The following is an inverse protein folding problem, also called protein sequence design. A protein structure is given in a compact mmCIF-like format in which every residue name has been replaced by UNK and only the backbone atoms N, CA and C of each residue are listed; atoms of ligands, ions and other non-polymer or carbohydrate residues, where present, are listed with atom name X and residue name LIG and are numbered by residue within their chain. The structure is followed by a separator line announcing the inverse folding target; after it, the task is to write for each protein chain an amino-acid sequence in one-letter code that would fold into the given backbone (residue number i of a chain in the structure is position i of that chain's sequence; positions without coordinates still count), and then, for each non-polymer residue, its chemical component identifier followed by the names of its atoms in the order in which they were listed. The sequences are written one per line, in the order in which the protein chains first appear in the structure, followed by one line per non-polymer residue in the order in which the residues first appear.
data_IF_325894239434
#
_entry.id   IF_325894239434
#
_cell.length_a   1.000
_cell.length_b   1.000
_cell.length_c   1.000
_cell.angle_alpha   90.00
_cell.angle_beta   90.00
_cell.angle_gamma   90.00
#
_symmetry.space_group_name_H-M   'P 1'
#
loop_
_entity.id
_entity.type
_entity.pdbx_description
1 polymer ?
#
# COMPACT_ATOMS: atom_id res chain seq x y z
N UNK A 1 -10.78 30.15 2.64
CA UNK A 1 -9.71 28.85 2.47
C UNK A 1 -10.37 28.69 3.80
N UNK A 2 -10.72 28.19 4.68
CA UNK A 2 -11.60 27.64 5.90
C UNK A 2 -11.79 25.83 5.68
N UNK A 3 -11.91 25.31 4.44
CA UNK A 3 -11.67 23.85 4.24
C UNK A 3 -10.95 23.22 4.42
N UNK A 4 -9.91 23.83 3.73
CA UNK A 4 -8.47 22.74 3.40
C UNK A 4 -8.65 22.46 4.69
N UNK A 5 -8.14 23.05 5.92
CA UNK A 5 -7.97 22.77 7.44
C UNK A 5 -8.35 21.10 7.63
N UNK A 6 -10.02 21.07 7.03
CA UNK A 6 -11.24 19.99 7.92
C UNK A 6 -10.64 18.87 6.75
N UNK A 7 -10.28 19.38 5.51
CA UNK A 7 -9.35 18.04 4.46
C UNK A 7 -8.23 17.25 5.04
N UNK A 8 -7.25 18.37 5.34
CA UNK A 8 -6.35 18.18 5.67
C UNK A 8 -6.07 17.22 6.99
N UNK A 9 -7.16 17.34 8.43
CA UNK A 9 -7.32 16.64 8.87
C UNK A 9 -8.00 15.48 9.16
N UNK A 10 -8.53 15.33 7.98
CA UNK A 10 -9.57 14.55 7.34
C UNK A 10 -8.43 13.19 6.71
N UNK A 11 -7.50 13.89 5.92
CA UNK A 11 -6.30 12.90 5.15
C UNK A 11 -5.57 12.49 6.14
N UNK A 12 -5.18 13.34 7.33
CA UNK A 12 -4.15 12.79 8.43
C UNK A 12 -4.83 11.43 9.01
N UNK A 13 -5.98 12.19 9.45
CA UNK A 13 -7.25 10.93 10.41
C UNK A 13 -7.16 9.62 9.32
N UNK A 14 -7.65 9.48 8.16
CA UNK A 14 -7.20 8.81 6.85
C UNK A 14 -5.73 7.53 6.94
N UNK A 15 -5.05 8.44 7.02
CA UNK A 15 -3.51 7.75 7.15
C UNK A 15 -3.19 7.50 8.50
N UNK A 16 -3.22 8.30 9.57
CA UNK A 16 -3.14 7.42 11.01
C UNK A 16 -4.19 6.52 11.49
N UNK A 17 -4.77 5.97 10.64
CA UNK A 17 -5.38 4.89 11.24
C UNK A 17 -5.31 3.65 10.28
N UNK A 18 -5.02 3.97 8.43
CA UNK A 18 -4.60 2.96 7.60
C UNK A 18 -3.19 2.66 7.78
N UNK A 19 -2.55 3.88 7.77
CA UNK A 19 -1.06 2.98 7.93
C UNK A 19 -0.45 3.27 9.33
N UNK A 20 -0.72 3.30 10.44
CA UNK A 20 -0.15 3.77 11.81
C UNK A 20 0.77 5.11 11.73
N UNK A 21 1.05 5.56 10.71
CA UNK A 21 1.83 7.12 10.82
C UNK A 21 1.45 8.25 11.83
N UNK A 22 2.11 8.86 12.27
CA UNK A 22 1.85 9.82 12.94
C UNK A 22 1.80 11.26 12.24
N UNK A 23 1.19 11.51 10.94
CA UNK A 23 0.89 12.86 10.40
C UNK A 23 -0.34 13.67 10.89
N UNK A 24 0.76 14.90 10.52
CA UNK A 24 -0.45 16.14 11.40
C UNK A 24 -0.44 16.94 10.17
N UNK A 25 -1.55 17.94 10.12
CA UNK A 25 -2.45 18.76 8.50
C UNK A 25 -0.68 19.61 8.20
N UNK A 26 -0.45 20.40 10.04
CA UNK A 26 0.84 21.41 9.43
C UNK A 26 1.89 21.10 8.98
N UNK A 27 2.43 19.45 8.66
CA UNK A 27 3.33 18.93 7.94
C UNK A 27 3.25 19.07 6.71
N UNK A 28 1.64 19.29 5.98
CA UNK A 28 1.44 19.31 4.54
C UNK A 28 1.44 21.12 4.25
N UNK A 29 0.87 21.77 5.15
CA UNK A 29 0.90 23.45 5.18
C UNK A 29 2.48 23.56 5.51
N UNK A 30 3.55 23.46 6.14
CA UNK A 30 4.48 24.15 6.21
C UNK A 30 5.64 23.07 4.76
N UNK A 31 5.32 22.34 4.74
CA UNK A 31 5.91 21.68 3.15
C UNK A 31 5.75 22.35 1.90
N UNK A 32 4.65 23.27 1.89
CA UNK A 32 4.11 24.10 0.90
C UNK A 32 5.39 25.02 0.68
N UNK A 33 5.70 25.60 1.67
CA UNK A 33 6.49 26.76 1.77
C UNK A 33 7.92 26.49 2.07
N UNK A 34 8.74 25.15 2.23
CA UNK A 34 9.41 24.44 2.74
C UNK A 34 10.09 24.85 3.98
N UNK A 35 9.24 25.09 4.87
CA UNK A 35 9.49 25.35 6.51
C UNK A 35 9.78 24.30 7.53
N UNK A 36 9.64 23.15 6.81
CA UNK A 36 8.81 21.87 7.79
C UNK A 36 11.25 21.58 8.72
N UNK A 37 10.32 20.90 10.01
CA UNK A 37 11.45 20.22 10.58
C UNK A 37 12.17 19.07 10.46
N UNK A 38 12.92 18.67 10.49
CA UNK A 38 13.68 17.30 10.31
C UNK A 38 13.04 15.96 10.61
N UNK A 39 12.34 16.22 11.81
CA UNK A 39 11.64 15.22 12.44
C UNK A 39 10.24 15.22 11.65
N UNK A 40 9.66 16.46 11.31
CA UNK A 40 8.26 16.38 10.45
C UNK A 40 8.47 15.46 8.98
N UNK A 41 10.31 15.85 8.68
CA UNK A 41 10.32 15.20 7.04
C UNK A 41 10.30 13.82 7.47
N UNK A 42 10.81 13.23 8.09
CA UNK A 42 11.31 11.67 8.75
C UNK A 42 9.93 10.88 8.84
N UNK A 43 8.96 11.80 8.92
CA UNK A 43 7.16 11.30 9.14
C UNK A 43 6.60 11.27 7.73
N UNK A 44 7.06 12.14 6.91
CA UNK A 44 6.43 12.38 5.80
C UNK A 44 7.64 11.06 4.60
N UNK A 45 8.49 10.83 4.86
CA UNK A 45 8.88 9.22 4.30
C UNK A 45 8.48 8.62 4.61
N UNK A 46 8.61 8.68 5.81
CA UNK A 46 7.87 7.10 6.46
C UNK A 46 6.30 6.60 5.60
N UNK A 47 5.57 7.93 5.75
CA UNK A 47 4.34 7.94 4.97
C UNK A 47 4.46 7.61 3.48
N UNK A 48 5.50 8.56 2.74
CA UNK A 48 5.55 8.03 1.42
C UNK A 48 6.07 6.44 0.98
N UNK A 49 7.13 5.59 2.08
CA UNK A 49 7.60 4.56 1.99
C UNK A 49 6.00 3.44 2.18
N UNK A 50 5.76 3.81 2.92
CA UNK A 50 4.18 3.01 3.69
C UNK A 50 3.73 2.70 2.25
N UNK A 51 3.21 3.85 1.92
CA UNK A 51 2.04 4.33 0.89
C UNK A 51 2.77 4.00 -0.94
N UNK A 52 4.18 4.19 -0.69
CA UNK A 52 4.49 3.41 -2.56
C UNK A 52 4.65 2.29 -2.56
N UNK A 53 5.05 1.15 -1.10
CA UNK A 53 4.84 -0.39 -0.85
C UNK A 53 3.49 -0.67 -1.59
N UNK A 54 2.15 0.04 -0.96
CA UNK A 54 1.44 -0.56 -1.36
C UNK A 54 0.88 -0.58 -2.43
N UNK A 55 1.26 0.65 -3.12
CA UNK A 55 0.95 0.89 -4.48
C UNK A 55 1.65 0.20 -5.61
N UNK A 56 3.21 -0.20 -5.31
CA UNK A 56 3.84 -1.09 -5.67
C UNK A 56 3.34 -2.54 -5.80
N UNK A 57 3.27 -3.06 -4.76
CA UNK A 57 2.54 -4.56 -4.43
C UNK A 57 1.24 -4.82 -5.16
N UNK A 58 0.40 -3.98 -5.21
CA UNK A 58 -0.49 -3.79 -6.13
C UNK A 58 -0.63 -4.29 -7.33
N UNK A 59 0.28 -3.52 -8.20
CA UNK A 59 0.69 -3.91 -9.45
C UNK A 59 1.25 -5.04 -9.75
N UNK A 60 2.46 -5.53 -8.68
CA UNK A 60 3.02 -6.65 -8.61
C UNK A 60 3.68 -7.01 -7.32
N UNK A 61 2.97 -8.31 -6.70
CA UNK A 61 3.37 -9.00 -6.20
C UNK A 61 4.94 -9.31 -5.66
N UNK A 62 5.31 -9.27 -6.83
CA UNK A 62 7.21 -10.03 -6.60
C UNK A 62 7.99 -8.84 -6.36
N UNK A 63 7.75 -7.46 -5.95
CA UNK A 63 8.53 -6.27 -5.88
C UNK A 63 8.43 -6.16 -4.19
N UNK A 64 10.02 -6.67 -4.19
CA UNK A 64 10.79 -5.79 -2.24
C UNK A 64 11.61 -5.27 -2.43
N UNK A 65 11.77 -4.51 -1.62
CA UNK A 65 12.88 -3.28 -1.29
C UNK A 65 13.27 -3.05 -0.23
N UNK A 66 12.77 -4.14 0.81
CA UNK A 66 12.89 -3.93 2.25
C UNK A 66 14.75 -4.32 2.60
N UNK A 67 15.44 -5.01 1.60
CA UNK A 67 16.84 -5.04 1.72
C UNK A 67 17.93 -3.42 1.74
N UNK A 68 16.86 -2.79 1.42
CA UNK A 68 17.68 -1.56 1.35
C UNK A 68 16.91 -0.12 2.78
N UNK A 69 18.15 0.73 3.29
CA UNK A 69 17.23 1.57 3.60
C UNK A 69 15.87 2.21 3.42
N UNK A 70 15.28 2.79 4.34
CA UNK A 70 13.43 3.45 3.79
C UNK A 70 13.75 4.01 2.56
N UNK A 71 14.51 5.07 2.86
CA UNK A 71 14.81 6.33 1.98
C UNK A 71 15.10 5.58 0.43
N UNK A 72 16.16 5.29 0.35
CA UNK A 72 16.34 4.09 -0.72
C UNK A 72 15.15 3.62 -1.54
N UNK A 73 14.34 2.62 -0.57
CA UNK A 73 13.77 1.60 -0.83
C UNK A 73 12.07 2.85 -1.37
N UNK A 74 11.99 3.71 -0.40
CA UNK A 74 11.39 4.72 -1.43
C UNK A 74 11.34 5.08 -2.81
N UNK A 75 12.99 5.63 -3.22
CA UNK A 75 12.99 6.11 -4.34
C UNK A 75 12.57 5.12 -5.27
N UNK A 76 13.00 3.89 -5.01
CA UNK A 76 13.28 2.24 -6.26
C UNK A 76 11.02 2.15 -5.92
N UNK A 77 10.83 2.44 -5.33
CA UNK A 77 9.13 2.28 -5.61
C UNK A 77 8.60 3.50 -6.35
N UNK A 78 8.88 4.82 -6.32
CA UNK A 78 8.81 5.36 -6.96
C UNK A 78 8.82 5.63 -8.40
N UNK A 79 10.69 5.13 -8.75
CA UNK A 79 10.88 4.76 -9.74
C UNK A 79 10.44 3.54 -10.17
N UNK A 80 9.79 2.35 -9.99
CA UNK A 80 9.08 1.03 -10.43
C UNK A 80 7.94 1.84 -10.98
N UNK A 81 6.71 2.65 -10.00
CA UNK A 81 5.67 3.37 -10.78
C UNK A 81 5.66 4.21 -11.36
N UNK A 82 7.40 4.74 -12.36
CA UNK A 82 7.60 5.89 -13.13
C UNK A 82 7.29 7.17 -12.34
N UNK A 83 7.71 7.48 -11.58
CA UNK A 83 7.43 9.18 -10.81
C UNK A 83 8.24 9.73 -11.79
N UNK A 84 7.90 10.82 -12.47
CA UNK A 84 8.93 11.92 -13.38
C UNK A 84 9.65 12.78 -12.85
N UNK A 85 9.69 13.21 -11.58
CA UNK A 85 10.38 14.38 -10.95
C UNK A 85 11.63 13.87 -10.67
N UNK A 86 12.79 14.29 -11.19
CA UNK A 86 14.02 14.04 -11.36
C UNK A 86 14.63 14.44 -10.03
N UNK A 87 13.97 15.42 -9.29
CA UNK A 87 14.70 16.60 -8.32
C UNK A 87 14.62 15.49 -6.97
N UNK A 88 13.30 14.56 -6.94
CA UNK A 88 12.65 13.69 -5.84
C UNK A 88 13.99 12.53 -5.86
N UNK A 89 14.42 11.83 -6.79
CA UNK A 89 15.50 11.21 -6.23
C UNK A 89 16.62 11.60 -6.00
N UNK A 90 17.35 12.95 -5.99
CA UNK A 90 18.00 13.73 -5.58
C UNK A 90 18.14 13.77 -4.08
N UNK A 91 16.80 13.84 -3.55
CA UNK A 91 16.70 14.33 -2.17
C UNK A 91 17.25 13.58 -1.08
N UNK A 92 18.06 14.18 0.33
CA UNK A 92 18.34 13.42 1.18
C UNK A 92 17.05 13.39 2.60
N UNK A 93 18.00 12.98 3.96
CA UNK A 93 17.33 12.34 4.89
C UNK A 93 16.36 13.88 5.40
N UNK A 94 17.26 14.70 5.26
CA UNK A 94 17.69 15.99 6.23
C UNK A 94 16.70 17.08 4.89
N UNK A 95 15.98 16.89 4.60
CA UNK A 95 15.62 17.32 2.91
C UNK A 95 15.39 19.02 3.17
N UNK A 96 15.57 19.98 2.80
CA UNK A 96 15.02 21.43 2.83
C UNK A 96 14.28 21.29 1.64
N UNK A 97 13.86 20.87 0.89
CA UNK A 97 13.11 20.75 -0.19
C UNK A 97 11.57 20.11 -0.25
N UNK A 98 11.08 19.82 1.44
CA UNK A 98 9.87 19.30 1.64
C UNK A 98 8.61 19.26 0.57
N UNK A 99 8.44 20.27 0.01
CA UNK A 99 7.34 20.62 -1.48
C UNK A 99 7.41 19.50 -2.26
N UNK A 100 8.79 19.51 -2.76
CA UNK A 100 9.02 18.21 -3.68
C UNK A 100 8.24 16.78 -3.31
N UNK A 101 8.50 16.44 -1.63
CA UNK A 101 7.67 15.25 -0.96
C UNK A 101 6.05 15.60 -0.94
N UNK A 102 6.07 16.94 -1.04
CA UNK A 102 4.72 16.77 -1.06
C UNK A 102 4.18 16.80 -2.53
N UNK A 103 4.75 16.81 -3.05
CA UNK A 103 4.49 16.83 -4.74
C UNK A 103 4.40 15.53 -5.17
N UNK A 104 5.47 14.64 -4.81
CA UNK A 104 5.52 13.13 -5.00
C UNK A 104 4.08 11.99 -3.74
N UNK A 105 4.04 13.05 -2.84
CA UNK A 105 2.85 12.23 -2.15
C UNK A 105 1.42 12.77 -2.86
N UNK A 106 1.50 13.54 -3.28
CA UNK A 106 -0.18 14.37 -4.18
C UNK A 106 -0.26 13.43 -5.44
N UNK A 107 0.74 13.73 -6.31
CA UNK A 107 1.05 12.21 -7.26
C UNK A 107 0.98 10.93 -7.01
N UNK A 108 1.68 11.02 -6.09
CA UNK A 108 0.87 8.93 -5.40
C UNK A 108 -0.71 8.73 -5.28
N UNK A 109 -1.12 9.68 -4.68
CA UNK A 109 -2.68 9.76 -4.63
C UNK A 109 -3.43 9.68 -5.87
N UNK A 110 -3.06 10.75 -6.60
CA UNK A 110 -3.98 10.89 -7.62
C UNK A 110 -3.81 10.05 -8.95
N UNK A 111 -2.49 9.14 -9.15
CA UNK A 111 -2.14 8.18 -10.14
C UNK A 111 -2.72 7.00 -9.53
N UNK A 112 -1.77 6.41 -8.66
CA UNK A 112 -1.78 5.02 -7.79
C UNK A 112 -3.41 4.87 -6.90
N UNK A 113 -4.45 5.76 -6.93
CA UNK A 113 -5.15 5.91 -6.15
C UNK A 113 -5.26 4.68 -4.77
N UNK A 114 -3.81 4.98 -4.22
CA UNK A 114 -3.29 4.32 -3.13
C UNK A 114 -4.17 4.73 -1.74
N UNK A 115 -5.08 5.23 -0.93
CA UNK A 115 -5.58 5.57 -0.08
C UNK A 115 -6.47 3.72 -0.13
N UNK A 116 -7.54 3.66 -1.79
CA UNK A 116 -8.23 3.05 -1.68
C UNK A 116 -7.98 1.58 -1.64
N UNK A 117 -6.35 1.67 -2.12
CA UNK A 117 -5.54 0.33 -2.55
C UNK A 117 -5.33 -0.01 -1.02
N UNK A 118 -5.04 0.54 0.00
CA UNK A 118 -4.35 0.33 1.11
C UNK A 118 -6.17 -0.21 2.10
N UNK A 119 -7.35 0.33 2.06
CA UNK A 119 -8.47 0.31 2.38
C UNK A 119 -8.99 -0.89 2.05
N UNK A 120 -9.01 -1.14 0.82
CA UNK A 120 -9.00 -2.83 0.26
C UNK A 120 -7.91 -4.03 0.92
N UNK A 121 -6.46 -3.87 1.16
CA UNK A 121 -5.69 -4.67 1.85
C UNK A 121 -5.95 -5.08 3.41
N UNK A 122 -6.78 -3.64 4.07
CA UNK A 122 -7.18 -3.66 5.04
C UNK A 122 -8.18 -4.67 5.83
N UNK A 123 -9.33 -4.19 4.56
CA UNK A 123 -10.59 -5.21 4.27
C UNK A 123 -10.53 -6.57 4.44
N UNK A 124 -9.41 -6.70 3.17
CA UNK A 124 -9.59 -8.71 3.02
C UNK A 124 -9.13 -8.76 4.31
N UNK A 125 -7.66 -8.27 4.61
CA UNK A 125 -6.64 -8.88 5.81
C UNK A 125 -7.96 -8.51 7.11
N UNK A 126 -9.03 -8.29 7.26
CA UNK A 126 -10.07 -8.24 8.36
C UNK A 126 -10.65 -9.10 8.65
N UNK A 127 -11.58 -9.18 9.70
CA UNK A 127 -12.47 -10.33 10.20
C UNK A 127 -13.59 -10.78 8.90
N UNK A 128 -13.99 -8.91 8.44
CA UNK A 128 -15.08 -8.86 7.26
C UNK A 128 -14.49 -9.86 6.47
N UNK A 129 -13.21 -9.57 5.85
CA UNK A 129 -12.52 -10.27 4.90
C UNK A 129 -12.12 -11.95 4.93
N UNK A 130 -12.01 -12.37 5.83
CA UNK A 130 -11.86 -14.08 6.46
C UNK A 130 -13.09 -14.67 6.23
N UNK A 131 -14.13 -13.51 7.20
CA UNK A 131 -15.30 -14.50 7.12
C UNK A 131 -16.19 -14.87 5.42
N UNK A 132 -15.82 -13.46 4.50
CA UNK A 132 -16.28 -13.71 3.26
C UNK A 132 -15.04 -14.89 2.29
N UNK A 133 -14.10 -15.03 3.14
CA UNK A 133 -13.16 -15.99 2.01
C UNK A 133 -13.35 -17.65 2.37
N UNK A 134 -14.57 -17.46 3.65
CA UNK A 134 -15.15 -18.90 3.12
C UNK A 134 -15.83 -19.99 2.52
N UNK A 135 -15.66 -21.01 1.66
CA UNK A 135 -16.30 -21.53 0.33
C UNK A 135 -17.63 -21.49 0.60
N UNK A 136 -18.36 -21.69 1.67
CA UNK A 136 -19.50 -22.20 1.85
C UNK A 136 -20.75 -20.35 1.55
N UNK A 137 -20.02 -20.29 1.40
CA UNK A 137 -21.54 -19.53 0.73
C UNK A 137 -21.01 -19.39 -0.84
N UNK A 138 -22.07 -19.99 -1.41
CA UNK A 138 -22.38 -20.45 -2.52
C UNK A 138 -22.48 -18.96 -3.26
N UNK A 139 -21.40 -18.91 -4.28
CA UNK A 139 -21.46 -17.58 -5.35
C UNK A 139 -22.35 -17.43 -6.21
N UNK A 140 -23.16 -18.31 -6.20
CA UNK A 140 -24.49 -18.23 -6.91
C UNK A 140 -25.59 -17.54 -6.26
N UNK A 141 -25.21 -17.18 -5.23
CA UNK A 141 -26.52 -16.13 -4.27
C UNK A 141 -25.95 -14.80 -4.04
N UNK A 142 -24.41 -14.16 -4.18
CA UNK A 142 -24.19 -13.04 -4.13
C UNK A 142 -23.99 -12.40 -5.94
N UNK A 143 -24.05 -13.74 -6.87
CA UNK A 143 -24.37 -12.95 -8.29
C UNK A 143 -25.68 -12.35 -8.53
N UNK A 144 -26.41 -13.01 -7.78
CA UNK A 144 -28.28 -12.21 -8.04
C UNK A 144 -28.59 -11.23 -7.30
N UNK A 145 -27.46 -10.49 -6.79
CA UNK A 145 -27.48 -8.86 -6.11
C UNK A 145 -26.49 -8.20 -6.11
N UNK A 146 -26.58 -7.35 -7.52
CA UNK A 146 -25.70 -6.00 -6.95
C UNK A 146 -25.11 -5.90 -8.47
N UNK A 147 -25.75 -6.43 -9.78
CA UNK A 147 -25.62 -4.89 -10.46
C UNK A 147 -26.12 -3.56 -10.21
N UNK A 148 -25.26 -2.22 -10.57
CA UNK A 148 -25.59 -1.07 -10.40
C UNK A 148 -25.28 -0.03 -8.90
N UNK A 149 -24.76 -0.73 -8.16
CA UNK A 149 -24.61 -0.18 -6.77
C UNK A 149 -23.02 0.59 -6.76
N UNK A 150 -22.79 1.90 -6.80
CA UNK A 150 -21.60 2.46 -6.75
C UNK A 150 -20.73 2.16 -5.39
N UNK A 151 -19.68 2.67 -5.55
CA UNK A 151 -17.94 1.98 -4.90
C UNK A 151 -18.87 2.75 -3.38
N UNK A 152 -18.59 4.08 -3.15
CA UNK A 152 -19.24 4.35 -2.28
C UNK A 152 -20.65 4.07 -1.35
N UNK A 153 -21.89 3.56 -2.25
CA UNK A 153 -22.76 2.84 -1.53
C UNK A 153 -22.55 1.48 -1.12
N UNK A 154 -21.91 0.68 -1.69
CA UNK A 154 -21.43 -0.57 -1.34
C UNK A 154 -20.60 -0.50 0.20
N UNK A 155 -19.22 0.81 0.28
CA UNK A 155 -19.01 0.91 1.68
C UNK A 155 -19.98 1.49 2.93
N UNK A 156 -21.01 2.04 1.94
CA UNK A 156 -21.83 2.86 3.17
C UNK A 156 -22.70 1.65 3.52
N UNK A 157 -22.95 0.52 2.87
CA UNK A 157 -23.97 -0.62 2.99
C UNK A 157 -23.10 -1.04 4.31
N UNK A 158 -21.63 -1.52 3.71
CA UNK A 158 -20.62 -2.66 5.15
C UNK A 158 -20.85 -1.68 5.89
N UNK A 159 -20.52 -0.25 5.95
CA UNK A 159 -20.66 0.73 7.40
C UNK A 159 -21.79 0.53 8.50
N UNK A 160 -23.45 0.70 7.47
CA UNK A 160 -24.04 0.55 8.14
C UNK A 160 -24.60 -1.21 8.87
N UNK A 161 -24.11 -2.32 8.07
CA UNK A 161 -24.04 -3.80 8.57
C UNK A 161 -22.78 -3.86 9.48
N UNK A 162 -21.60 -3.13 9.62
CA UNK A 162 -20.59 -2.91 10.83
C UNK A 162 -21.10 -2.70 12.11
N UNK A 163 -22.12 -1.45 11.67
CA UNK A 163 -22.51 -0.85 12.92
C UNK A 163 -23.82 -1.84 13.58
N UNK A 164 -24.26 -2.46 12.78
CA UNK A 164 -25.60 -3.24 13.79
C UNK A 164 -24.53 -4.17 14.26
N UNK A 165 -23.61 -4.63 13.34
CA UNK A 165 -22.80 -5.96 14.10
C UNK A 165 -22.01 -5.60 15.69
N UNK A 166 -21.94 -4.48 15.81
CA UNK A 166 -20.99 -3.59 16.84
C UNK A 166 -22.12 -3.69 17.72
N UNK A 167 -23.47 -2.87 17.57
CA UNK A 167 -24.28 -2.72 18.31
C UNK A 167 -24.73 -3.91 18.95
N UNK A 168 -25.12 -5.30 18.23
CA UNK A 168 -25.36 -6.37 18.46
C UNK A 168 -24.78 -7.08 20.07
N UNK A 169 -23.19 -7.14 19.35
CA UNK A 169 -21.85 -7.68 20.04
C UNK A 169 -22.27 -7.00 21.49
N UNK A 170 -22.21 -5.46 21.14
CA UNK A 170 -21.95 -4.38 22.58
C UNK A 170 -23.87 -5.00 23.84
N UNK A 171 -24.70 -5.23 23.01
CA UNK A 171 -26.09 -5.39 24.11
C UNK A 171 -25.51 -7.18 24.51
N UNK A 172 -25.19 -8.09 23.40
CA UNK A 172 -25.00 -9.22 23.83
C UNK A 172 -24.06 -9.43 24.96
N UNK A 173 -23.17 -8.96 25.08
CA UNK A 173 -22.08 -8.58 26.30
C UNK A 173 -22.74 -7.73 27.57
N UNK A 174 -23.62 -6.86 27.04
CA UNK A 174 -24.12 -6.41 28.32
C UNK A 174 -25.31 -7.30 29.20
N UNK A 175 -25.77 -7.97 27.94
CA UNK A 175 -26.93 -9.48 28.54
C UNK A 175 -26.01 -10.19 29.32
N UNK A 176 -25.09 -10.81 29.06
CA UNK A 176 -23.60 -11.33 29.95
C UNK A 176 -23.55 -11.13 30.97
N UNK A 177 -23.30 -9.84 31.11
CA UNK A 177 -22.97 -9.00 32.51
C UNK A 177 -24.12 -9.28 33.55
N UNK A 178 -25.59 -8.74 32.99
CA UNK A 178 -26.41 -8.76 34.02
C UNK A 178 -27.13 -10.72 34.18
N UNK A 179 -26.82 -11.26 33.40
CA UNK A 179 -27.39 -12.55 33.78
C UNK A 179 -26.39 -13.20 34.49
N UNK A 180 -25.06 -12.54 34.79
CA UNK A 180 -24.12 -13.17 35.63
C UNK A 180 -24.06 -12.60 37.24
N UNK A 181 -24.79 -11.16 36.84
CA UNK A 181 -25.11 -9.95 38.39
C UNK A 181 -26.54 -11.36 39.33
N UNK A 182 -27.31 -11.72 37.95
CA UNK A 182 -28.88 -12.11 38.59
C UNK A 182 -28.50 -13.23 39.16
N UNK A 183 -27.42 -14.48 38.32
CA UNK A 183 -27.42 -15.53 38.43
C UNK A 183 -26.29 -15.73 40.19
N UNK A 184 -25.43 -14.89 40.24
CA UNK A 184 -24.87 -14.75 41.61
C UNK A 184 -25.85 -14.03 42.87
N UNK A 185 -26.47 -12.96 42.83
CA UNK A 185 -27.47 -12.46 43.41
C UNK A 185 -29.01 -13.70 43.69
N UNK A 186 -29.63 -14.72 42.98
CA UNK A 186 -30.24 -15.50 42.92
C UNK A 186 -29.27 -16.92 43.74
N UNK A 187 -28.07 -17.09 43.74
CA UNK A 187 -27.73 -17.87 44.21
C UNK A 187 -26.76 -17.66 45.89
N UNK A 188 -26.41 -15.94 45.78
CA UNK A 188 -26.41 -15.90 47.03
C UNK A 188 -27.95 -15.91 47.84
N UNK A 189 -29.29 -15.77 46.96
CA UNK A 189 -30.42 -15.57 48.27
C UNK A 189 -30.65 -16.81 48.14
N UNK A 190 -30.37 -17.95 47.24
CA UNK A 190 -30.60 -19.33 47.75
C UNK A 190 -29.58 -20.43 49.09
N UNK A 191 -28.38 -19.52 49.64
CA UNK A 191 -27.81 -20.35 50.34
C UNK A 191 -28.41 -20.40 51.49
N UNK A 192 -29.27 -19.19 52.11
CA UNK A 192 -29.76 -19.12 53.36
C UNK A 192 -31.16 -19.40 53.55
N UNK A 193 -31.31 -20.20 52.49
CA UNK A 193 -32.78 -20.94 52.87
C UNK A 193 -32.48 -22.27 51.95
N UNK A 194 -33.54 -22.88 53.76
CA UNK A 194 -33.34 -24.26 53.46
C UNK A 194 -34.73 -24.88 52.84
N UNK A 195 -34.34 -26.38 52.11
CA UNK A 195 -35.28 -26.52 50.99
C UNK A 195 -35.83 -26.09 50.14
N UNK A 196 -35.03 -25.27 49.38
CA UNK A 196 -35.12 -24.50 48.03
C UNK A 196 -34.25 -25.13 47.12
N UNK A 197 -34.68 -25.30 45.67
CA UNK A 197 -34.18 -26.07 44.63
C UNK A 197 -32.62 -24.91 44.48
N UNK A 198 -31.68 -25.30 45.47
CA UNK A 198 -30.33 -24.60 44.94
C UNK A 198 -30.04 -24.98 43.39
N UNK A 199 -29.37 -23.21 43.12
CA UNK A 199 -28.75 -23.94 41.66
C UNK A 199 -27.64 -24.66 42.12
N UNK A 200 -27.58 -25.71 41.01
CA UNK A 200 -26.92 -27.42 40.78
C UNK A 200 -25.36 -26.12 41.28
N UNK A 201 -24.48 -26.76 41.68
CA UNK A 201 -22.75 -26.68 41.60
C UNK A 201 -22.87 -27.07 39.90
N UNK A 202 -23.11 -27.52 39.25
CA UNK A 202 -23.04 -27.62 37.68
C UNK A 202 -23.56 -26.48 36.98
N UNK A 203 -24.66 -25.99 37.14
CA UNK A 203 -25.17 -24.80 36.21
C UNK A 203 -24.33 -23.57 36.78
N UNK A 204 -24.21 -22.96 38.10
CA UNK A 204 -22.64 -22.12 38.30
C UNK A 204 -21.79 -22.44 37.44
N UNK A 205 -21.30 -23.63 37.70
CA UNK A 205 -20.01 -24.09 37.09
C UNK A 205 -20.51 -23.55 35.48
N UNK A 206 -21.52 -23.93 34.61
CA UNK A 206 -21.92 -23.60 33.17
C UNK A 206 -22.15 -22.36 33.01
N UNK A 207 -22.58 -21.06 33.92
CA UNK A 207 -22.33 -19.81 33.96
C UNK A 207 -21.26 -19.33 34.07
N UNK A 208 -20.53 -19.71 34.82
CA UNK A 208 -18.88 -19.54 35.16
C UNK A 208 -18.13 -19.80 33.93
N UNK A 209 -18.30 -21.10 33.06
CA UNK A 209 -18.05 -21.12 32.11
C UNK A 209 -18.08 -20.62 31.31
N UNK A 210 -19.16 -20.27 30.83
CA UNK A 210 -20.18 -18.89 29.66
C UNK A 210 -19.49 -17.93 29.87
N UNK A 211 -19.31 -17.67 31.11
CA UNK A 211 -18.74 -16.28 31.26
C UNK A 211 -17.15 -16.43 31.05
N UNK A 212 -16.34 -17.47 31.56
CA UNK A 212 -14.98 -18.28 31.26
C UNK A 212 -14.92 -18.01 29.84
N UNK A 213 -15.24 -18.79 28.96
CA UNK A 213 -15.63 -18.87 27.20
C UNK A 213 -15.43 -17.57 26.77
N UNK A 214 -16.33 -16.36 27.10
CA UNK A 214 -16.64 -15.34 27.05
C UNK A 214 -15.23 -14.33 27.54
N UNK A 215 -14.93 -14.91 28.67
CA UNK A 215 -13.67 -13.96 29.34
C UNK A 215 -12.45 -14.48 29.01
N UNK A 216 -12.34 -15.54 27.69
CA UNK A 216 -11.08 -16.00 26.76
C UNK A 216 -11.58 -14.86 25.81
N UNK A 217 -11.73 -13.62 26.57
CA UNK A 217 -12.01 -12.41 26.66
C UNK A 217 -10.41 -11.66 25.56
N UNK A 218 -9.39 -11.88 25.17
CA UNK A 218 -8.19 -11.23 24.12
C UNK A 218 -9.17 -11.87 22.95
N UNK A 219 -9.97 -13.02 22.68
CA UNK A 219 -10.66 -13.32 20.70
C UNK A 219 -11.61 -12.20 20.32
N UNK A 220 -12.47 -12.28 21.47
CA UNK A 220 -13.97 -11.81 21.31
C UNK A 220 -13.74 -9.78 21.18
N UNK A 221 -13.06 -9.48 22.20
CA UNK A 221 -12.69 -8.38 22.44
C UNK A 221 -11.71 -7.64 21.30
N UNK A 222 -10.45 -8.39 20.84
CA UNK A 222 -9.53 -8.14 20.08
C UNK A 222 -10.60 -8.49 18.35
N UNK A 223 -11.82 -8.79 18.35
CA UNK A 223 -12.59 -9.06 17.05
C UNK A 223 -13.40 -7.47 17.44
N UNK A 224 -14.27 -7.08 18.32
CA UNK A 224 -15.00 -6.33 18.60
C UNK A 224 -13.85 -4.93 17.68
N UNK A 225 -12.80 -5.11 18.34
CA UNK A 225 -11.79 -3.85 18.14
C UNK A 225 -11.03 -3.64 16.92
N UNK A 226 -11.15 -4.78 16.14
CA UNK A 226 -10.35 -4.49 15.16
C UNK A 226 -12.08 -4.72 13.90
N UNK A 227 -12.80 -4.73 14.21
CA UNK A 227 -14.28 -4.16 13.38
C UNK A 227 -14.71 -2.72 13.62
N UNK A 228 -14.15 -2.21 14.92
CA UNK A 228 -14.51 -1.04 14.96
C UNK A 228 -13.59 -0.21 14.34
N UNK A 229 -12.38 -0.55 13.94
CA UNK A 229 -10.84 -0.25 13.50
C UNK A 229 -10.87 -0.31 11.92
N UNK A 230 -12.28 -1.17 11.20
CA UNK A 230 -12.00 -1.14 10.10
C UNK A 230 -13.08 -0.35 9.51
N UNK A 231 -14.61 -0.30 10.50
CA UNK A 231 -15.36 0.82 10.55
C UNK A 231 -15.07 2.09 10.18
N UNK A 232 -14.32 2.84 11.47
CA UNK A 232 -13.28 3.60 11.53
C UNK A 232 -12.64 4.42 10.18
N UNK A 233 -12.05 3.19 9.62
CA UNK A 233 -10.98 3.22 8.50
C UNK A 233 -12.67 3.46 7.11
N UNK A 234 -13.29 3.30 7.00
CA UNK A 234 -14.38 2.85 5.66
C UNK A 234 -15.15 4.18 5.69
N UNK A 235 -15.21 4.92 7.11
CA UNK A 235 -16.27 6.00 7.65
C UNK A 235 -14.98 7.31 6.92
N UNK A 236 -14.05 6.90 7.17
CA UNK A 236 -12.77 8.21 7.21
C UNK A 236 -12.64 8.11 5.07
N UNK A 237 -13.03 7.42 5.00
CA UNK A 237 -12.33 6.70 3.07
C UNK A 237 -13.60 7.27 2.41
N UNK A 238 -14.79 7.09 2.65
CA UNK A 238 -16.48 7.62 2.13
C UNK A 238 -16.03 8.95 2.23
N UNK A 239 -15.63 9.24 3.72
CA UNK A 239 -15.55 11.24 3.81
C UNK A 239 -14.51 11.54 3.28
N UNK A 240 -13.55 11.39 2.92
CA UNK A 240 -12.13 11.34 1.75
C UNK A 240 -13.00 11.45 0.21
N UNK A 241 -13.47 10.27 -0.07
CA UNK A 241 -13.89 10.90 -1.33
C UNK A 241 -14.72 11.61 -1.96
N UNK A 242 -15.68 11.99 -1.41
CA UNK A 242 -16.50 13.47 -0.99
C UNK A 242 -16.01 14.31 -1.23
N UNK A 243 -14.55 14.70 -0.47
CA UNK A 243 -13.87 15.85 -0.42
C UNK A 243 -12.22 16.26 -0.76
N UNK A 244 -12.31 15.09 -1.62
CA UNK A 244 -11.19 14.89 -2.23
C UNK A 244 -10.42 15.47 -3.45
N UNK A 245 -11.50 16.56 -4.44
CA UNK A 245 -11.03 17.41 -5.51
C UNK A 245 -10.50 18.81 -4.63
N UNK A 246 -10.92 18.93 -3.47
CA UNK A 246 -10.67 19.99 -2.38
C UNK A 246 -9.37 20.34 -2.31
N UNK A 247 -8.44 18.88 -2.10
CA UNK A 247 -7.54 18.73 -1.74
C UNK A 247 -6.37 18.50 -3.14
N UNK A 248 -6.93 18.61 -4.29
CA UNK A 248 -6.68 18.83 -5.47
C UNK A 248 -6.66 20.05 -5.87
N UNK A 249 -7.76 21.42 -5.66
CA UNK A 249 -7.50 22.30 -5.59
C UNK A 249 -6.37 22.95 -5.02
N UNK A 250 -6.35 22.96 -3.41
CA UNK A 250 -5.24 23.33 -2.70
C UNK A 250 -3.71 22.83 -3.60
N UNK A 251 -3.46 21.81 -3.73
CA UNK A 251 -2.25 21.49 -4.85
C UNK A 251 -2.36 22.34 -5.63
N UNK A 252 -2.83 22.71 -6.19
CA UNK A 252 -2.66 23.56 -7.36
C UNK A 252 -1.99 24.93 -7.11
N UNK A 253 -2.42 25.45 -5.88
CA UNK A 253 -1.83 26.30 -4.85
C UNK A 253 -0.16 26.18 -4.57
N UNK A 254 0.10 24.82 -4.49
CA UNK A 254 1.20 24.38 -4.19
C UNK A 254 2.05 24.74 -5.38
N UNK A 255 1.91 23.86 -6.66
CA UNK A 255 2.06 24.40 -7.67
C UNK A 255 2.89 25.30 -7.98
N UNK A 256 1.94 26.18 -7.96
CA UNK A 256 1.37 28.31 -8.21
C UNK A 256 3.08 28.83 -7.61
N UNK A 257 3.22 28.09 -5.87
CA UNK A 257 3.86 28.51 -4.73
C UNK A 257 5.40 27.86 -5.33
N UNK A 258 6.02 27.19 -6.09
CA UNK A 258 7.06 26.61 -6.70
C UNK A 258 7.28 27.28 -7.82
N UNK A 259 6.15 28.12 -8.71
CA UNK A 259 6.79 29.02 -9.74
C UNK A 259 6.56 30.53 -9.22
N UNK A 260 6.44 30.77 -7.82
CA UNK A 260 6.22 32.27 -7.43
C UNK A 260 7.82 32.11 -7.10
N UNK A 261 8.87 31.19 -6.34
CA UNK A 261 9.79 31.47 -5.31
C UNK A 261 11.18 32.00 -6.60
N UNK A 262 11.61 32.98 -6.85
CA UNK A 262 12.43 34.05 -8.22
C UNK A 262 13.49 33.26 -7.98
N UNK A 263 13.85 32.35 -6.82
CA UNK A 263 15.46 31.69 -6.55
C UNK A 263 15.39 30.33 -7.14
N UNK A 264 14.10 29.84 -7.76
CA UNK A 264 14.68 28.70 -8.43
C UNK A 264 14.67 28.19 -10.18
N UNK A 265 15.86 29.23 -10.66
CA UNK A 265 16.37 28.73 -11.76
C UNK A 265 17.27 27.72 -11.26
N UNK A 266 17.60 26.97 -9.93
CA UNK A 266 18.13 26.10 -9.15
C UNK A 266 18.31 26.10 -7.90
N UNK A 267 17.32 25.59 -7.25
CA UNK A 267 17.30 24.54 -6.18
C UNK A 267 18.19 23.55 -6.70
N UNK A 268 19.91 23.42 -6.47
CA UNK A 268 20.38 23.08 -6.96
C UNK A 268 20.08 21.61 -7.07
N UNK A 269 19.67 20.72 -8.02
CA UNK A 269 19.51 19.30 -7.98
C UNK A 269 20.64 19.09 -7.86
N UNK A 270 20.78 18.18 -6.47
CA UNK A 270 21.61 17.50 -6.20
C UNK A 270 21.89 16.53 -6.69
N UNK A 271 22.31 16.94 -8.14
CA UNK A 271 23.33 16.04 -8.98
C UNK A 271 24.14 14.28 -8.45
N UNK A 272 24.61 14.84 -7.19
CA UNK A 272 25.39 13.68 -6.33
C UNK A 272 24.11 12.44 -5.85
N UNK A 273 23.41 12.99 -5.50
CA UNK A 273 22.17 12.09 -4.92
C UNK A 273 21.44 11.44 -5.87
N UNK A 274 21.38 12.39 -7.02
CA UNK A 274 20.64 11.48 -8.24
C UNK A 274 21.81 10.22 -9.16
N UNK A 275 22.87 10.76 -9.20
CA UNK A 275 23.94 9.93 -9.86
C UNK A 275 24.22 8.77 -8.68
N UNK A 276 24.05 8.51 -7.11
CA UNK A 276 23.82 7.65 -6.36
C UNK A 276 22.64 6.75 -6.63
N UNK A 277 21.90 7.56 -6.41
CA UNK A 277 20.80 6.76 -7.04
C UNK A 277 20.62 6.34 -8.58
N UNK A 278 21.14 6.63 -9.66
CA UNK A 278 21.35 5.79 -10.99
C UNK A 278 22.37 4.76 -10.48
N UNK A 279 23.36 5.01 -9.97
CA UNK A 279 23.97 4.32 -9.36
C UNK A 279 23.73 2.40 -8.45
N UNK A 280 22.57 3.36 -7.54
CA UNK A 280 22.24 1.94 -7.15
C UNK A 280 21.16 1.26 -8.49
N UNK A 281 20.82 1.86 -8.97
CA UNK A 281 19.61 1.39 -10.42
C UNK A 281 19.95 0.33 -11.16
N UNK A 282 21.33 1.22 -11.80
CA UNK A 282 22.16 -0.27 -12.40
C UNK A 282 22.60 -1.08 -11.61
N UNK A 283 23.19 -1.09 -10.52
CA UNK A 283 23.13 -2.56 -9.59
C UNK A 283 22.13 -3.51 -9.14
N UNK A 284 21.14 -3.10 -9.00
CA UNK A 284 19.83 -3.89 -8.86
C UNK A 284 19.39 -4.17 -10.54
N UNK A 285 19.19 -3.22 -11.56
CA UNK A 285 19.11 -4.27 -12.57
C UNK A 285 20.28 -5.11 -13.38
N UNK A 286 21.57 -5.06 -12.92
CA UNK A 286 22.67 -5.83 -13.11
C UNK A 286 22.38 -6.88 -12.53
N UNK A 287 21.90 -6.95 -11.45
CA UNK A 287 22.11 -8.40 -10.00
C UNK A 287 20.60 -8.94 -10.58
N UNK A 288 19.81 -8.73 -11.02
CA UNK A 288 18.39 -8.89 -11.54
C UNK A 288 18.89 -9.85 -13.15
N UNK A 289 19.62 -8.71 -14.09
CA UNK A 289 19.99 -9.44 -15.05
C UNK A 289 20.84 -10.68 -14.69
N UNK A 290 21.54 -10.52 -14.24
CA UNK A 290 22.41 -11.79 -13.52
C UNK A 290 21.72 -12.97 -12.54
N UNK A 291 20.79 -12.65 -12.11
CA UNK A 291 19.81 -13.74 -11.66
C UNK A 291 18.91 -14.74 -13.00
N UNK A 292 18.57 -13.88 -13.74
CA UNK A 292 18.21 -14.56 -14.91
C UNK A 292 18.65 -15.24 -15.92
N UNK A 293 19.85 -14.84 -16.31
CA UNK A 293 21.24 -15.34 -17.01
C UNK A 293 21.57 -16.57 -15.94
N UNK A 294 21.51 -16.60 -14.87
CA UNK A 294 22.31 -17.49 -14.06
C UNK A 294 20.99 -18.70 -13.90
N UNK A 295 19.97 -18.48 -13.79
CA UNK A 295 18.37 -19.44 -13.63
C UNK A 295 18.89 -20.80 -14.86
N UNK A 296 19.53 -20.25 -16.06
CA UNK A 296 19.92 -21.05 -17.43
C UNK A 296 21.03 -21.93 -16.91
N UNK A 297 22.02 -21.33 -15.80
CA UNK A 297 22.91 -22.40 -15.45
C UNK A 297 23.01 -22.80 -14.00
N UNK A 298 21.81 -23.51 -13.85
CA UNK A 298 22.36 -24.21 -12.33
C UNK A 298 23.12 -25.36 -13.15
N UNK A 299 24.49 -25.36 -12.78
CA UNK A 299 24.82 -26.00 -13.05
C UNK A 299 26.65 -25.13 -12.48
N UNK A 300 26.44 -24.47 -11.31
CA UNK A 300 28.02 -24.01 -10.31
C UNK A 300 27.16 -23.28 -9.26
N UNK A 301 27.15 -23.96 -8.09
CA UNK A 301 26.81 -23.63 -6.67
C UNK A 301 28.85 -22.53 -6.04
N UNK A 302 28.21 -21.78 -5.14
CA UNK A 302 29.29 -22.22 -4.31
C UNK A 302 30.54 -21.02 -4.73
N UNK A 303 30.20 -19.52 -4.47
CA UNK A 303 31.07 -18.39 -3.95
C UNK A 303 31.11 -17.26 -4.21
N UNK A 304 30.37 -16.33 -3.13
CA UNK A 304 31.09 -15.19 -2.93
C UNK A 304 30.39 -14.68 -1.84
N UNK A 305 30.63 -14.58 -1.19
CA UNK A 305 29.92 -13.91 0.26
C UNK A 305 31.44 -13.10 0.39
N UNK A 306 31.18 -11.83 -0.06
CA UNK A 306 32.07 -10.77 0.33
C UNK A 306 31.57 -9.51 1.00
N UNK A 307 32.07 -9.22 2.13
CA UNK A 307 31.37 -8.01 3.11
C UNK A 307 31.81 -6.61 2.59
N UNK A 308 31.20 -5.52 2.43
CA UNK A 308 31.55 -4.36 2.20
C UNK A 308 32.66 -4.36 3.15
N UNK A 309 33.58 -3.82 2.91
CA UNK A 309 34.76 -3.07 3.32
C UNK A 309 35.39 -2.00 2.32
N UNK A 310 35.56 -1.02 2.62
CA UNK A 310 36.28 0.17 1.76
C UNK A 310 37.99 -0.33 1.85
N UNK A 311 38.50 -0.73 0.65
CA UNK A 311 40.29 0.22 0.73
C UNK A 311 40.57 -0.15 -0.52
N UNK A 312 41.42 0.80 -1.56
CA UNK A 312 42.10 1.46 -2.04
C UNK A 312 43.13 0.09 -2.89
N UNK A 313 43.05 0.16 -4.35
CA UNK A 313 44.35 0.24 -4.75
C UNK A 313 44.95 -1.82 -5.27
N UNK A 314 44.70 -1.49 -6.95
CA UNK A 314 45.45 -2.50 -7.82
C UNK A 314 44.79 -3.51 -8.31
N UNK A 315 44.10 -3.36 -9.48
CA UNK A 315 45.55 -3.39 -10.75
C UNK A 315 44.27 -3.94 -12.11
N UNK A 316 45.33 -3.23 -13.21
CA UNK A 316 44.92 -2.80 -14.32
C UNK A 316 44.41 -4.32 -14.54
N UNK A 317 42.61 -3.80 -15.58
CA UNK A 317 42.66 -5.11 -16.68
C UNK A 317 40.86 -4.38 -17.07
N UNK A 318 40.36 -3.91 -16.64
CA UNK A 318 38.61 -3.67 -16.56
C UNK A 318 37.98 -3.10 -17.33
N UNK A 319 38.82 -2.21 -18.17
CA UNK A 319 38.47 -1.35 -19.92
C UNK A 319 38.81 -2.56 -20.77
N UNK A 320 39.27 -3.72 -20.69
CA UNK A 320 39.57 -4.71 -21.51
C UNK A 320 38.46 -5.95 -21.56
N UNK A 321 37.77 -5.92 -20.43
CA UNK A 321 36.92 -7.16 -20.19
C UNK A 321 35.20 -6.16 -20.94
N UNK A 322 35.46 -4.77 -20.20
CA UNK A 322 34.14 -4.28 -20.24
C UNK A 322 33.77 -3.72 -21.93
N UNK A 323 35.11 -3.75 -22.56
CA UNK A 323 34.55 -3.57 -23.88
C UNK A 323 34.68 -4.56 -24.73
N UNK A 324 35.06 -6.07 -24.52
CA UNK A 324 34.98 -7.00 -25.13
C UNK A 324 32.97 -7.82 -24.48
N UNK A 325 32.74 -7.42 -23.58
CA UNK A 325 31.63 -7.52 -22.98
C UNK A 325 30.61 -6.39 -23.88
N UNK A 326 31.10 -5.70 -23.95
CA UNK A 326 30.09 -4.24 -25.01
C UNK A 326 30.20 -4.84 -26.57
N UNK A 327 31.49 -5.11 -26.99
CA UNK A 327 31.22 -5.70 -28.21
C UNK A 327 30.30 -7.16 -28.23
N UNK A 328 30.28 -8.02 -27.23
CA UNK A 328 29.31 -8.90 -27.32
C UNK A 328 28.18 -9.13 -27.65
N UNK A 329 27.30 -8.06 -26.35
CA UNK A 329 26.25 -7.49 -26.76
C UNK A 329 25.77 -6.91 -27.69
N UNK A 330 27.00 -5.60 -28.44
CA UNK A 330 26.15 -5.16 -29.48
C UNK A 330 26.02 -6.19 -31.00
N UNK A 331 26.59 -7.20 -30.72
CA UNK A 331 26.55 -7.90 -31.69
C UNK A 331 25.05 -8.78 -31.76
N UNK A 332 25.29 -9.35 -30.25
CA UNK A 332 23.64 -10.15 -30.38
C UNK A 332 22.44 -8.97 -30.14
N UNK A 333 22.26 -7.83 -29.73
CA UNK A 333 21.40 -7.09 -30.09
C UNK A 333 21.40 -6.80 -31.84
N UNK A 334 22.54 -6.43 -32.77
CA UNK A 334 22.41 -6.47 -33.71
C UNK A 334 21.76 -7.83 -34.85
N UNK A 335 21.68 -9.20 -34.35
CA UNK A 335 21.39 -10.16 -34.73
C UNK A 335 19.87 -10.45 -33.98
N UNK A 336 19.29 -9.85 -32.98
CA UNK A 336 17.70 -9.73 -32.71
C UNK A 336 16.92 -8.66 -33.41
N UNK A 337 17.73 -7.40 -33.78
CA UNK A 337 17.31 -6.49 -34.33
C UNK A 337 16.95 -6.86 -36.26
N UNK A 338 17.95 -8.22 -36.35
CA UNK A 338 17.68 -8.53 -37.80
C UNK A 338 16.64 -9.65 -37.87
N UNK A 339 16.48 -10.44 -36.97
CA UNK A 339 15.52 -11.31 -36.81
C UNK A 339 14.34 -11.04 -36.72
N UNK A 340 13.77 -9.42 -36.00
CA UNK A 340 12.61 -8.87 -35.65
C UNK A 340 12.39 -8.33 -37.12
N UNK A 341 13.48 -7.77 -38.12
CA UNK A 341 12.85 -7.24 -39.26
C UNK A 341 12.51 -8.49 -40.00
N UNK A 342 12.99 -9.64 -39.89
CA UNK A 342 12.64 -10.77 -40.83
C UNK A 342 11.31 -11.06 -40.20
N UNK A 343 10.87 -11.59 -39.26
CA UNK A 343 9.81 -11.70 -38.68
C UNK A 343 8.64 -10.62 -39.09
N UNK A 344 8.40 -9.41 -39.21
CA UNK A 344 7.98 -8.30 -39.31
C UNK A 344 7.99 -8.71 -40.91
N UNK A 345 8.71 -8.46 -41.58
CA UNK A 345 8.13 -8.20 -43.72
C UNK A 345 7.83 -10.34 -43.28
N UNK A 346 7.28 -10.92 -42.86
CA UNK A 346 6.92 -12.71 -42.62
C UNK A 346 5.42 -12.18 -42.58
N UNK A 347 5.45 -11.04 -41.11
CA UNK A 347 4.00 -11.07 -40.67
C UNK A 347 3.22 -10.16 -41.68
N UNK A 348 3.61 -9.56 -42.19
CA UNK A 348 3.37 -8.04 -43.51
C UNK A 348 2.55 -9.09 -44.39
N UNK A 349 3.57 -10.03 -45.26
CA UNK A 349 3.20 -10.91 -46.52
C UNK A 349 2.27 -11.50 -45.93
N UNK A 350 1.95 -12.63 -44.66
CA UNK A 350 0.92 -13.07 -43.89
C UNK A 350 -0.10 -12.30 -43.99
N UNK A 351 -0.29 -10.91 -43.44
CA UNK A 351 -1.19 -10.07 -43.44
C UNK A 351 -1.59 -9.48 -44.93
N UNK A 352 -0.76 -9.28 -45.55
CA UNK A 352 -1.15 -9.03 -47.23
C UNK A 352 -2.15 -10.59 -48.08
N UNK A 353 -1.23 -11.34 -47.91
CA UNK A 353 -2.22 -12.77 -48.02
C UNK A 353 -3.57 -12.94 -47.66
N UNK A 354 -3.30 -12.99 -46.36
CA UNK A 354 -5.13 -13.06 -46.01
C UNK A 354 -5.98 -11.83 -46.34
N UNK A 355 -5.52 -9.59 -46.59
CA UNK A 355 -6.41 -8.91 -46.94
C UNK A 355 -6.64 -9.47 -48.34
N UNK A 356 -5.50 -10.28 -48.98
CA UNK A 356 -6.45 -10.65 -50.38
C UNK A 356 -7.18 -11.75 -50.81
N UNK A 357 -7.34 -12.53 -49.88
CA UNK A 357 -8.00 -13.17 -49.85
C UNK A 357 -9.49 -12.95 -49.43
N UNK A 358 -9.61 -11.57 -49.13
CA UNK A 358 -10.74 -10.89 -48.31
C UNK A 358 -12.40 -10.30 -49.33
N UNK A 359 -11.93 -10.37 -50.68
CA UNK A 359 -12.60 -10.19 -51.27
C UNK A 359 -13.77 -10.91 -51.99
N UNK A 360 -14.86 -11.09 -51.14
CA UNK A 360 -15.70 -11.94 -51.53
C UNK A 360 -16.94 -11.45 -50.54
N UNK A 361 -16.87 -10.46 -49.61
CA UNK A 361 -18.27 -10.68 -48.00
C UNK A 361 -18.36 -9.18 -47.79
N UNK A 362 -17.94 -8.11 -49.12
CA UNK A 362 -18.83 -6.90 -48.54
C UNK A 362 -18.82 -6.28 -50.23
N UNK A 363 -20.50 -6.42 -51.04
CA UNK A 363 -21.03 -5.78 -51.87
C UNK A 363 -21.30 -4.81 -51.17
N UNK A 364 -21.01 -3.22 -52.00
CA UNK A 364 -21.74 -2.21 -51.85
C UNK A 364 -23.07 -2.16 -51.71
#
# INVERSE_FOLDING_TARGET
MADIKNVLELLCKHLNLSIKVAIKPEYFRLSKYNKITEQSNSVLWATLHALSFYAAKEKRTDIYFEEYDELSATKLYFAFLQYPVIEFYGLSESCTNSRVLLLAFSWLLATQSVLSVVVRVQLLSSILGRECSHPDVSLTEVSAVGTTCSVNTQIKNILHHNSKVNFNLKHISELLQEKAKLANKAHGVSLNIDRLAHMNIMEIVLIKRLLAIHTDSNSTEQQKSELYTIGAILDVHVKWMEKEHIFYDWMITVIKECDKSPDVNTSKINWTGVANFISLLEYIIKRKLYSICSEKTKDSMEYFKLQCTSRLLRTSDIKCEANKLSMDTNARLSQVKESLRINKEELALQLKNILMTVPQCIKV
#
